data_IF_943063523386
#
_entry.id   IF_943063523386
#
_cell.length_a   1.000
_cell.length_b   1.000
_cell.length_c   1.000
_cell.angle_alpha   90.00
_cell.angle_beta   90.00
_cell.angle_gamma   90.00
#
_symmetry.space_group_name_H-M   'P 1'
#
loop_
_entity.id
_entity.type
_entity.pdbx_description
1 polymer ?
#
# COMPACT_ATOMS: atom_id res chain seq x y z
N UNK A 1 13.08 6.68 16.37
CA UNK A 1 13.56 6.00 15.23
C UNK A 1 12.48 6.62 13.90
N UNK A 2 12.89 6.67 13.12
CA UNK A 2 12.28 6.52 12.08
C UNK A 2 12.45 5.80 10.83
N UNK A 3 11.17 5.25 10.51
CA UNK A 3 11.11 3.86 9.31
C UNK A 3 11.17 4.74 8.22
N UNK A 4 12.12 4.37 6.89
CA UNK A 4 11.72 4.70 5.45
C UNK A 4 11.38 3.71 4.52
N UNK A 5 10.21 4.69 3.89
CA UNK A 5 9.97 3.45 2.94
C UNK A 5 9.58 4.56 1.74
N UNK A 6 10.30 3.80 0.83
CA UNK A 6 10.38 4.11 -0.39
C UNK A 6 9.78 3.26 -2.09
N UNK A 7 8.84 4.02 -2.77
CA UNK A 7 8.64 3.25 -4.13
C UNK A 7 9.78 3.24 -4.55
N UNK A 8 9.12 1.63 -5.30
CA UNK A 8 9.96 0.97 -6.04
C UNK A 8 9.16 -0.49 -6.49
N UNK A 9 8.77 -0.67 -7.85
CA UNK A 9 7.63 -1.66 -8.12
C UNK A 9 8.53 -2.93 -8.63
N UNK A 10 9.68 -3.23 -8.68
CA UNK A 10 10.34 -4.35 -9.23
C UNK A 10 11.72 -4.49 -9.58
N UNK A 11 12.34 -4.79 -10.84
CA UNK A 11 13.80 -4.83 -11.38
C UNK A 11 13.60 -3.69 -11.98
N UNK A 12 15.04 -3.29 -12.70
CA UNK A 12 15.26 -1.50 -13.02
C UNK A 12 14.06 -1.52 -13.88
N UNK A 13 13.91 -2.43 -15.32
CA UNK A 13 13.40 -2.28 -16.40
C UNK A 13 11.63 -2.16 -15.90
N UNK A 14 11.03 -2.81 -14.89
CA UNK A 14 9.70 -2.69 -14.01
C UNK A 14 10.04 -1.84 -13.53
N UNK A 15 10.40 -1.32 -12.51
CA UNK A 15 10.55 0.46 -11.87
C UNK A 15 10.36 1.18 -13.25
N UNK A 16 11.25 1.46 -13.95
CA UNK A 16 11.63 2.78 -15.00
C UNK A 16 10.21 2.63 -16.23
N UNK A 17 9.35 1.66 -16.06
CA UNK A 17 8.07 1.52 -16.74
C UNK A 17 7.09 3.04 -16.26
N UNK A 18 6.92 3.33 -15.49
CA UNK A 18 6.27 3.85 -14.15
C UNK A 18 6.84 4.88 -13.24
N UNK A 19 8.20 4.75 -13.32
CA UNK A 19 8.86 6.14 -12.42
C UNK A 19 9.96 6.87 -13.36
N UNK A 20 10.05 7.68 -13.71
CA UNK A 20 10.99 8.14 -14.68
C UNK A 20 10.97 10.03 -14.25
N UNK A 21 12.09 10.28 -14.28
CA UNK A 21 12.35 12.29 -14.48
C UNK A 21 11.55 12.45 -15.75
N UNK A 22 11.02 13.90 -15.38
CA UNK A 22 10.64 14.70 -16.51
C UNK A 22 11.11 14.79 -18.07
N UNK A 23 12.60 14.45 -18.01
CA UNK A 23 13.37 13.89 -19.07
C UNK A 23 13.48 12.68 -19.47
N UNK A 24 12.33 12.00 -19.08
CA UNK A 24 12.70 10.86 -19.76
C UNK A 24 13.23 9.42 -19.04
N UNK A 25 14.04 10.04 -18.31
CA UNK A 25 15.26 8.88 -17.66
C UNK A 25 14.63 8.41 -16.22
N UNK A 26 14.91 7.03 -16.71
CA UNK A 26 14.68 5.85 -15.39
C UNK A 26 14.72 6.54 -14.08
N UNK A 27 14.12 6.97 -13.04
CA UNK A 27 14.68 6.84 -11.53
C UNK A 27 15.37 5.67 -10.84
N UNK A 28 15.52 4.68 -11.16
CA UNK A 28 15.92 2.84 -10.54
C UNK A 28 17.22 3.29 -10.02
N UNK A 29 18.68 3.87 -10.85
CA UNK A 29 19.77 3.94 -10.77
C UNK A 29 20.09 4.75 -9.35
N UNK A 30 19.54 5.92 -9.51
CA UNK A 30 19.64 7.19 -8.29
C UNK A 30 18.51 6.62 -7.25
N UNK A 31 17.59 5.90 -7.38
CA UNK A 31 17.27 5.64 -6.46
C UNK A 31 18.28 4.19 -5.58
N UNK A 32 18.19 3.73 -6.25
CA UNK A 32 19.36 2.05 -5.80
C UNK A 32 20.76 2.26 -5.24
N UNK A 33 21.47 3.68 -5.58
CA UNK A 33 22.56 4.35 -5.16
C UNK A 33 22.77 4.62 -3.55
N UNK A 34 21.48 5.93 -4.09
CA UNK A 34 21.04 6.20 -2.90
C UNK A 34 19.91 5.46 -1.24
N UNK A 35 19.94 4.51 -1.66
CA UNK A 35 18.98 3.54 -0.23
C UNK A 35 20.00 2.43 -0.23
N UNK A 36 21.15 2.35 -0.82
CA UNK A 36 22.02 1.07 -0.64
C UNK A 36 22.36 0.44 0.51
N UNK A 37 23.21 1.75 1.30
CA UNK A 37 23.76 1.17 2.35
C UNK A 37 22.65 1.58 3.63
N UNK A 38 21.42 2.15 3.72
CA UNK A 38 20.16 2.38 4.85
C UNK A 38 19.86 0.75 4.21
N UNK A 39 19.23 -0.19 3.23
CA UNK A 39 19.10 -1.21 3.05
C UNK A 39 19.62 -2.33 3.56
N UNK A 40 20.96 -2.28 3.81
CA UNK A 40 22.11 -2.79 3.84
C UNK A 40 21.80 -3.18 5.81
N UNK A 41 21.37 -1.99 6.09
CA UNK A 41 21.02 -1.40 7.58
C UNK A 41 19.64 -2.22 8.25
N UNK A 42 19.03 -2.30 6.94
CA UNK A 42 17.80 -3.10 7.28
C UNK A 42 16.51 -1.81 7.58
N UNK A 43 16.60 -0.29 7.41
CA UNK A 43 16.02 0.56 7.88
C UNK A 43 15.08 1.36 6.79
N UNK A 44 14.83 0.72 5.27
CA UNK A 44 14.44 0.97 4.63
C UNK A 44 13.41 -0.47 3.93
N UNK A 45 12.01 -0.28 3.98
CA UNK A 45 10.82 -0.85 3.27
C UNK A 45 10.49 -0.10 1.88
N UNK A 46 10.57 -1.43 1.16
CA UNK A 46 10.54 -0.86 -0.40
C UNK A 46 8.77 -1.27 -0.81
N UNK A 47 7.72 -0.23 -1.63
CA UNK A 47 6.64 -0.11 -1.69
C UNK A 47 6.75 -0.20 -3.47
N UNK A 48 5.95 -1.47 -3.89
CA UNK A 48 5.30 -1.71 -5.05
C UNK A 48 3.76 -0.94 -5.04
N UNK A 49 3.66 -0.28 -6.62
CA UNK A 49 2.80 -0.29 -6.57
C UNK A 49 2.30 -0.68 -7.54
N UNK A 50 1.01 -2.13 -7.93
CA UNK A 50 1.23 -3.17 -8.77
C UNK A 50 0.36 -2.31 -10.00
N UNK A 51 0.80 -1.78 -11.23
CA UNK A 51 -0.06 -1.75 -12.28
C UNK A 51 -0.54 -2.50 -13.91
N UNK A 52 -0.61 -2.23 -14.31
CA UNK A 52 -0.91 -2.99 -15.85
C UNK A 52 0.34 -4.40 -16.30
N UNK A 53 1.76 -2.65 -16.45
CA UNK A 53 2.88 -3.03 -16.47
C UNK A 53 4.00 -4.24 -15.88
N UNK A 54 3.04 -4.15 -14.45
CA UNK A 54 3.94 -5.44 -13.21
C UNK A 54 3.56 -5.97 -12.76
N UNK A 55 2.40 -6.70 -13.13
CA UNK A 55 1.77 -8.02 -12.56
C UNK A 55 2.41 -8.91 -12.37
N UNK A 56 3.30 -9.44 -12.78
CA UNK A 56 4.40 -10.27 -12.13
C UNK A 56 4.93 -10.06 -10.68
N UNK A 57 4.06 -10.44 -9.96
CA UNK A 57 4.33 -10.03 -8.35
C UNK A 57 4.76 -11.22 -7.73
N UNK A 58 5.30 -12.32 -8.28
CA UNK A 58 6.53 -13.52 -7.35
C UNK A 58 8.19 -12.64 -8.15
N UNK A 59 7.85 -12.60 -9.25
CA UNK A 59 9.56 -12.05 -9.89
C UNK A 59 9.77 -10.47 -9.41
N UNK A 60 8.92 -9.51 -9.34
CA UNK A 60 8.99 -8.23 -8.45
C UNK A 60 9.47 -8.37 -7.45
N UNK A 61 8.54 -8.93 -6.46
CA UNK A 61 8.72 -9.59 -4.96
C UNK A 61 10.47 -9.65 -4.73
N UNK A 62 11.14 -11.01 -5.69
CA UNK A 62 12.03 -11.89 -5.65
C UNK A 62 13.13 -10.82 -5.97
N UNK A 63 12.84 -9.31 -7.15
CA UNK A 63 13.91 -8.67 -7.22
C UNK A 63 14.34 -7.82 -6.14
N UNK A 64 13.03 -7.22 -5.66
CA UNK A 64 12.95 -6.28 -4.47
C UNK A 64 13.62 -7.31 -2.71
N UNK A 65 13.29 -8.31 -2.35
CA UNK A 65 14.16 -9.02 -1.95
C UNK A 65 15.34 -9.30 -1.98
N UNK A 66 15.95 -9.40 -2.95
CA UNK A 66 17.36 -9.31 -3.38
C UNK A 66 17.73 -8.22 -3.27
N UNK A 67 17.41 -7.02 -3.16
CA UNK A 67 17.62 -5.83 -3.09
C UNK A 67 17.84 -5.51 -1.80
N UNK A 68 17.63 -6.22 -0.51
CA UNK A 68 17.63 -6.40 0.80
C UNK A 68 16.65 -5.43 1.27
N UNK A 69 15.22 -4.87 0.62
CA UNK A 69 14.17 -4.10 1.45
C UNK A 69 13.95 -4.78 2.92
N UNK A 70 13.70 -4.14 3.55
CA UNK A 70 13.16 -4.90 5.03
C UNK A 70 11.90 -5.83 5.03
N UNK A 71 11.04 -4.53 4.30
CA UNK A 71 9.71 -5.65 4.12
C UNK A 71 9.14 -5.02 2.65
N UNK A 72 8.13 -5.65 1.60
CA UNK A 72 7.91 -5.31 0.40
C UNK A 72 6.28 -5.69 0.60
N UNK A 73 5.57 -4.15 0.68
CA UNK A 73 4.32 -4.08 0.47
C UNK A 73 4.12 -3.94 -1.07
N UNK A 74 3.23 -4.54 -1.45
CA UNK A 74 2.83 -4.62 -3.05
C UNK A 74 1.15 -4.54 -2.94
N UNK A 75 0.76 -3.48 -3.35
CA UNK A 75 -0.78 -2.48 -3.44
C UNK A 75 -1.03 -2.58 -4.83
N UNK A 76 -2.25 -2.89 -5.42
CA UNK A 76 -2.62 -2.72 -7.10
C UNK A 76 -3.46 -1.15 -6.86
N UNK A 77 -2.87 -0.40 -8.23
CA UNK A 77 -3.39 0.97 -8.27
C UNK A 77 -4.62 0.94 -9.32
N UNK A 78 -5.48 0.69 -8.31
CA UNK A 78 -7.33 0.32 -8.56
C UNK A 78 -7.44 0.50 -9.73
N UNK A 79 -7.44 2.38 -9.73
CA UNK A 79 -7.95 3.07 -11.21
C UNK A 79 -7.03 2.77 -12.15
N UNK A 80 -6.12 1.81 -12.19
CA UNK A 80 -5.28 1.57 -13.20
C UNK A 80 -5.41 0.73 -14.02
N UNK A 81 -6.20 -0.77 -13.32
CA UNK A 81 -6.33 -1.75 -13.91
C UNK A 81 -7.94 -1.73 -14.51
N UNK A 82 -7.64 -2.98 -15.32
CA UNK A 82 -8.87 -3.07 -16.31
C UNK A 82 -9.24 -4.30 -15.52
N UNK A 83 -10.71 -4.92 -16.32
CA UNK A 83 -10.91 -6.03 -15.92
C UNK A 83 -9.91 -7.02 -16.37
N UNK A 84 -9.71 -7.44 -17.18
CA UNK A 84 -8.76 -8.11 -18.02
C UNK A 84 -7.05 -8.31 -16.88
N UNK A 85 -6.80 -6.79 -16.43
CA UNK A 85 -5.56 -6.99 -15.46
C UNK A 85 -5.96 -7.50 -14.62
N UNK A 86 -7.12 -7.86 -13.73
CA UNK A 86 -7.58 -8.20 -12.64
C UNK A 86 -7.85 -9.09 -12.23
N UNK A 87 -8.18 -10.37 -13.57
CA UNK A 87 -8.37 -11.82 -13.75
C UNK A 87 -7.22 -12.01 -13.62
N UNK A 88 -5.44 -11.64 -14.49
CA UNK A 88 -4.37 -11.95 -14.29
C UNK A 88 -3.85 -11.61 -12.81
N UNK A 89 -4.17 -10.37 -12.50
CA UNK A 89 -3.75 -10.16 -10.72
C UNK A 89 -4.23 -10.98 -10.03
N UNK A 90 -5.49 -12.29 -10.01
CA UNK A 90 -6.03 -13.65 -9.33
C UNK A 90 -5.08 -14.69 -9.71
N UNK A 91 -4.61 -14.68 -10.91
CA UNK A 91 -3.92 -16.09 -10.90
C UNK A 91 -2.17 -15.61 -10.57
N UNK A 92 -2.01 -14.46 -10.47
CA UNK A 92 -0.36 -14.13 -9.93
C UNK A 92 -0.62 -14.11 -8.62
N UNK A 93 -1.92 -13.75 -7.93
CA UNK A 93 -1.82 -13.87 -6.28
C UNK A 93 -1.98 -15.10 -5.89
N UNK A 94 -2.56 -16.25 -7.10
CA UNK A 94 -2.04 -17.30 -6.01
C UNK A 94 -0.90 -18.10 -6.57
N UNK A 95 0.13 -17.35 -7.31
CA UNK A 95 1.45 -18.10 -7.51
C UNK A 95 2.44 -17.07 -6.26
N UNK A 96 1.94 -16.23 -6.19
CA UNK A 96 2.28 -15.20 -4.75
C UNK A 96 2.09 -16.09 -3.83
N UNK A 97 1.01 -16.54 -3.19
CA UNK A 97 0.60 -17.91 -2.07
C UNK A 97 1.64 -19.24 -1.94
N UNK A 98 1.42 -19.74 -3.44
CA UNK A 98 2.09 -20.99 -3.76
C UNK A 98 3.54 -20.28 -2.77
N UNK A 99 4.48 -19.64 -4.11
CA UNK A 99 5.57 -19.16 -3.05
C UNK A 99 6.06 -18.90 -2.08
N UNK A 100 5.04 -18.10 -0.69
CA UNK A 100 4.77 -18.15 -0.03
C UNK A 100 5.04 -19.72 1.62
N UNK A 101 4.40 -20.51 0.80
CA UNK A 101 4.00 -21.85 1.19
C UNK A 101 5.44 -22.60 1.10
N UNK A 102 6.48 -22.54 -0.05
CA UNK A 102 7.28 -23.19 -0.63
C UNK A 102 8.48 -22.21 0.48
N UNK A 103 8.35 -21.17 0.81
CA UNK A 103 9.32 -20.20 2.04
C UNK A 103 8.89 -20.97 2.91
N UNK A 104 8.14 -20.96 3.43
CA UNK A 104 7.36 -21.78 5.03
C UNK A 104 7.79 -23.23 5.12
N UNK A 105 7.57 -23.75 4.09
CA UNK A 105 8.03 -25.33 4.03
C UNK A 105 9.59 -25.70 4.22
N UNK A 106 10.38 -24.72 3.31
CA UNK A 106 11.37 -24.89 3.35
C UNK A 106 12.51 -23.94 4.53
N UNK A 107 11.50 -23.73 5.31
CA UNK A 107 12.05 -22.92 6.33
C UNK A 107 12.20 -20.84 6.58
N UNK A 108 12.22 -20.83 5.08
CA UNK A 108 13.07 -19.22 5.15
C UNK A 108 12.16 -18.13 5.63
N UNK A 109 11.39 -18.37 6.70
CA UNK A 109 10.74 -17.60 7.10
C UNK A 109 11.02 -16.17 7.34
N UNK A 110 12.38 -15.75 7.23
CA UNK A 110 12.83 -14.29 6.76
C UNK A 110 12.34 -13.67 5.50
N UNK A 111 12.66 -14.70 4.78
CA UNK A 111 11.93 -14.00 3.28
C UNK A 111 10.53 -13.98 3.38
N UNK A 112 9.53 -15.26 4.14
CA UNK A 112 8.54 -15.44 3.98
C UNK A 112 7.61 -14.36 4.82
N UNK A 113 8.36 -13.35 5.81
CA UNK A 113 7.85 -12.55 6.37
C UNK A 113 7.63 -11.10 5.89
N UNK A 114 8.26 -11.16 4.45
CA UNK A 114 8.67 -9.75 3.79
C UNK A 114 7.02 -9.51 3.11
N UNK A 115 6.76 -10.60 2.92
CA UNK A 115 5.41 -11.11 2.01
C UNK A 115 4.05 -10.21 2.83
N UNK A 116 4.17 -8.66 3.08
CA UNK A 116 3.47 -8.15 4.15
C UNK A 116 1.91 -8.45 3.88
N UNK A 117 1.48 -8.39 2.67
CA UNK A 117 0.03 -9.10 2.36
C UNK A 117 -0.23 -9.99 2.88
N UNK A 118 0.06 -10.99 2.56
CA UNK A 118 0.09 -12.46 3.06
C UNK A 118 0.35 -12.54 4.64
N UNK A 119 1.21 -12.10 5.36
CA UNK A 119 1.56 -12.17 6.73
C UNK A 119 0.59 -11.41 7.38
N UNK A 120 -0.39 -9.73 6.90
CA UNK A 120 -1.32 -9.33 7.82
C UNK A 120 -2.36 -10.25 7.73
N UNK A 121 -2.38 -10.54 6.23
CA UNK A 121 -3.95 -11.93 6.25
C UNK A 121 -3.93 -12.75 6.87
N UNK A 122 -3.14 -13.39 7.34
CA UNK A 122 -2.71 -14.74 8.25
C UNK A 122 -3.00 -14.13 9.60
N UNK A 123 -2.50 -12.56 10.02
CA UNK A 123 -2.36 -12.59 11.43
C UNK A 123 -4.13 -12.17 11.96
N UNK A 124 -4.85 -11.79 10.73
CA UNK A 124 -6.48 -11.09 10.56
C UNK A 124 -7.05 -12.30 10.97
N UNK A 125 -6.75 -13.67 10.33
CA UNK A 125 -7.85 -14.96 10.70
C UNK A 125 -7.44 -15.53 11.84
N UNK A 126 -6.10 -15.42 12.54
CA UNK A 126 -5.05 -16.01 13.54
C UNK A 126 -6.18 -14.90 14.76
N UNK A 127 -6.36 -13.93 14.74
CA UNK A 127 -6.75 -13.05 15.71
C UNK A 127 -8.20 -13.39 15.75
N UNK A 128 -8.73 -13.74 15.05
CA UNK A 128 -10.21 -13.79 14.89
C UNK A 128 -11.50 -13.07 15.34
N UNK A 129 -10.99 -12.18 13.91
CA UNK A 129 -11.84 -11.40 12.99
C UNK A 129 -12.24 -10.21 14.65
N UNK A 130 -11.18 -9.03 14.94
CA UNK A 130 -11.44 -8.07 15.65
C UNK A 130 -11.53 -6.96 14.39
N UNK A 131 -13.22 -6.80 13.96
CA UNK A 131 -13.15 -6.03 12.96
C UNK A 131 -13.10 -4.86 12.97
N UNK A 132 -12.18 -4.34 12.32
CA UNK A 132 -12.18 -2.65 12.68
C UNK A 132 -12.97 -1.74 11.73
N UNK A 133 -13.67 -0.76 11.86
CA UNK A 133 -14.42 -0.24 11.62
C UNK A 133 -14.12 0.45 9.65
N UNK A 134 -12.54 1.32 10.10
CA UNK A 134 -11.81 1.49 8.85
C UNK A 134 -10.57 0.59 8.76
N UNK A 135 -10.38 0.27 7.57
CA UNK A 135 -8.82 -0.61 7.26
C UNK A 135 -7.29 0.21 7.75
N UNK A 136 -7.63 1.52 7.31
CA UNK A 136 -6.13 2.64 8.02
C UNK A 136 -7.06 3.77 8.71
N UNK A 137 -5.48 3.81 9.26
CA UNK A 137 -5.90 5.29 9.96
C UNK A 137 -6.43 6.66 9.74
N UNK A 138 -6.54 6.94 8.48
CA UNK A 138 -7.49 7.61 7.99
C UNK A 138 -8.32 8.77 8.97
N UNK A 139 -7.87 10.41 8.95
CA UNK A 139 -8.14 10.80 9.49
C UNK A 139 -7.91 10.96 11.13
N UNK A 140 -7.53 9.75 11.58
CA UNK A 140 -7.26 9.11 13.21
C UNK A 140 -5.72 9.08 13.12
N UNK A 141 -5.39 7.81 13.15
CA UNK A 141 -3.56 7.33 13.13
C UNK A 141 -2.76 7.86 12.34
N UNK A 142 -3.27 8.65 11.23
CA UNK A 142 -2.85 9.06 9.81
C UNK A 142 -3.39 9.90 9.64
N UNK A 143 -2.46 11.63 9.38
CA UNK A 143 -2.40 12.60 8.80
C UNK A 143 -2.13 13.09 7.64
N UNK A 144 -2.02 13.67 6.87
CA UNK A 144 -1.01 14.58 5.83
C UNK A 144 -1.14 16.54 5.88
N UNK A 145 -0.02 16.68 5.73
CA UNK A 145 0.35 18.33 6.03
C UNK A 145 0.72 18.20 4.63
N UNK A 146 0.33 19.38 3.75
CA UNK A 146 0.83 20.03 2.39
C UNK A 146 1.72 20.84 2.69
N UNK A 147 2.54 21.80 1.79
CA UNK A 147 2.90 22.84 2.14
C UNK A 147 2.84 23.91 2.05
N UNK A 148 1.44 24.13 2.48
CA UNK A 148 0.68 25.77 2.83
C UNK A 148 0.75 25.35 4.28
N UNK A 149 0.64 23.82 5.07
CA UNK A 149 0.27 23.51 6.26
C UNK A 149 -1.30 23.15 6.39
N UNK A 150 -1.85 22.65 5.32
CA UNK A 150 -3.04 22.15 5.33
C UNK A 150 -3.35 20.80 5.81
N UNK A 151 -4.22 20.43 6.52
CA UNK A 151 -3.89 19.24 7.40
C UNK A 151 -4.93 18.54 6.56
N UNK A 152 -4.53 17.07 5.68
CA UNK A 152 -5.73 16.22 5.49
C UNK A 152 -5.93 15.05 5.68
N UNK A 153 -7.26 14.14 5.71
CA UNK A 153 -7.05 12.84 6.44
C UNK A 153 -6.03 11.81 6.08
N UNK A 154 -5.31 12.06 4.85
CA UNK A 154 -3.89 11.18 4.19
C UNK A 154 -3.79 11.57 3.24
N UNK A 155 -2.30 11.58 2.59
CA UNK A 155 -1.93 11.76 1.54
C UNK A 155 -3.04 12.07 0.24
N UNK A 156 -3.64 10.94 -0.24
CA UNK A 156 -4.72 10.71 -0.95
C UNK A 156 -5.66 11.34 -0.84
N UNK A 157 -5.86 12.46 -0.10
CA UNK A 157 -7.29 13.94 0.32
C UNK A 157 -5.87 15.08 -0.17
N UNK A 158 -4.69 15.09 -0.63
CA UNK A 158 -4.31 16.56 -0.20
C UNK A 158 -4.32 16.79 -1.86
N UNK A 159 -4.46 18.17 -1.40
CA UNK A 159 -4.69 19.34 -2.45
C UNK A 159 -6.08 19.59 -2.55
N UNK A 160 -7.61 18.13 -2.29
CA UNK A 160 -8.65 18.45 -2.72
C UNK A 160 -9.41 19.28 -1.14
N UNK A 161 -9.34 20.23 -1.54
CA UNK A 161 -9.98 21.46 -0.12
C UNK A 161 -10.90 20.82 0.26
N UNK A 162 -11.52 20.53 -0.28
CA UNK A 162 -13.23 19.59 0.71
C UNK A 162 -12.52 19.05 1.96
N UNK A 163 -11.82 18.41 1.73
CA UNK A 163 -11.19 17.36 2.88
C UNK A 163 -9.91 17.75 4.03
N UNK A 164 -9.91 19.27 3.82
CA UNK A 164 -9.23 20.16 4.57
C UNK A 164 -9.96 19.73 6.01
N UNK A 165 -8.92 19.86 7.14
CA UNK A 165 -9.17 19.47 8.53
C UNK A 165 -8.84 20.52 9.27
N UNK A 166 -7.73 21.07 8.97
CA UNK A 166 -7.56 22.39 9.43
C UNK A 166 -6.20 22.77 8.92
N UNK A 167 -5.20 23.69 9.67
CA UNK A 167 -3.92 24.29 9.16
C UNK A 167 -3.02 24.02 10.25
N UNK A 168 -1.88 23.80 10.07
CA UNK A 168 -0.83 24.04 11.53
C UNK A 168 0.25 25.21 11.69
N UNK A 169 0.13 25.88 10.69
CA UNK A 169 0.09 27.18 10.69
C UNK A 169 -0.81 28.32 11.26
N UNK A 170 -1.96 27.73 11.36
CA UNK A 170 -2.64 28.80 11.84
C UNK A 170 -3.42 28.11 13.40
N UNK A 171 -3.47 28.54 14.04
CA UNK A 171 -3.83 27.80 15.31
C UNK A 171 -5.25 26.98 15.23
N UNK A 172 -5.76 26.55 14.73
CA UNK A 172 -6.65 25.76 14.35
C UNK A 172 -6.76 24.18 14.83
N UNK A 173 -8.48 23.98 15.44
CA UNK A 173 -8.51 22.64 16.04
C UNK A 173 -9.31 22.10 14.85
N UNK A 174 -7.86 20.78 14.90
CA UNK A 174 -8.37 19.74 13.75
C UNK A 174 -9.54 19.39 13.61
N UNK A 175 -10.44 19.61 12.90
CA UNK A 175 -12.45 19.23 12.78
C UNK A 175 -11.83 17.33 12.06
N UNK A 176 -12.75 16.71 13.42
CA UNK A 176 -13.44 15.83 12.65
C UNK A 176 -13.88 15.30 11.29
N UNK A 177 -13.74 14.91 10.25
CA UNK A 177 -14.50 15.06 8.87
C UNK A 177 -16.14 13.83 9.38
N UNK A 178 -16.89 14.54 8.84
CA UNK A 178 -18.77 13.82 9.09
C UNK A 178 -18.28 12.50 8.37
N UNK A 179 -17.67 12.52 6.55
CA UNK A 179 -17.35 11.41 5.91
C UNK A 179 -16.67 10.57 6.30
N UNK A 180 -15.59 10.61 7.54
CA UNK A 180 -15.45 9.06 8.22
C UNK A 180 -16.20 8.42 8.79
N UNK A 181 -17.00 9.03 9.05
CA UNK A 181 -18.48 8.15 9.70
C UNK A 181 -19.42 6.96 7.82
N UNK A 182 -19.12 7.75 7.12
CA UNK A 182 -20.18 7.38 5.99
C UNK A 182 -18.81 6.24 5.42
N UNK A 183 -17.56 6.30 5.55
CA UNK A 183 -16.86 4.89 4.93
C UNK A 183 -16.35 3.96 5.64
N UNK A 184 -17.46 3.78 6.64
CA UNK A 184 -17.58 2.68 7.71
C UNK A 184 -18.37 1.34 7.01
N UNK A 185 -17.23 0.41 6.75
CA UNK A 185 -17.96 -1.27 6.46
C UNK A 185 -19.67 -1.25 6.72
N UNK A 186 -20.35 -0.62 8.38
CA UNK A 186 -21.55 -0.51 8.42
C UNK A 186 -22.11 0.04 7.65
N UNK A 187 -21.81 1.20 7.05
CA UNK A 187 -22.83 1.81 5.64
C UNK A 187 -22.54 1.03 4.15
N UNK A 188 -21.96 0.19 4.18
CA UNK A 188 -21.75 -0.35 2.59
C UNK A 188 -22.67 -1.52 2.78
N UNK A 189 -23.87 -1.30 2.04
CA UNK A 189 -25.15 -2.50 2.46
C UNK A 189 -23.98 -3.85 1.73
N UNK A 190 -23.49 -3.92 0.49
CA UNK A 190 -22.44 -5.25 -0.01
C UNK A 190 -21.44 -5.70 1.24
N UNK A 191 -20.52 -4.62 1.82
CA UNK A 191 -19.97 -5.02 2.63
C UNK A 191 -20.38 -5.78 3.86
N UNK A 192 -21.53 -5.40 4.19
CA UNK A 192 -22.30 -5.96 5.55
C UNK A 192 -22.29 -7.33 5.32
N UNK A 193 -22.54 -8.57 4.30
CA UNK A 193 -22.42 -9.36 4.45
C UNK A 193 -21.65 -9.92 3.62
N UNK A 194 -20.53 -9.73 3.17
CA UNK A 194 -19.30 -9.78 2.44
C UNK A 194 -18.43 -10.82 3.19
N UNK A 195 -18.39 -12.32 2.21
CA UNK A 195 -17.74 -13.50 3.62
C UNK A 195 -15.79 -12.76 3.52
N UNK A 196 -15.61 -12.24 3.04
CA UNK A 196 -14.15 -11.00 3.31
C UNK A 196 -14.05 -10.11 3.96
N UNK A 197 -15.30 -9.72 4.50
CA UNK A 197 -15.60 -8.04 5.42
C UNK A 197 -14.28 -8.18 6.32
N UNK A 198 -14.14 -9.32 7.28
CA UNK A 198 -12.52 -9.34 8.12
C UNK A 198 -11.30 -8.98 7.64
N UNK A 199 -11.07 -9.35 6.42
CA UNK A 199 -9.58 -9.14 5.35
C UNK A 199 -9.86 -8.20 4.91
N UNK A 200 -11.00 -7.97 4.00
CA UNK A 200 -10.98 -6.58 3.28
C UNK A 200 -10.74 -5.35 4.08
N UNK A 201 -11.87 -5.46 5.08
CA UNK A 201 -12.26 -3.96 5.79
C UNK A 201 -12.36 -2.69 4.95
N UNK A 202 -12.97 -3.10 3.71
CA UNK A 202 -13.81 -2.07 3.05
C UNK A 202 -12.88 -0.97 1.83
N UNK A 203 -11.58 -1.35 1.53
CA UNK A 203 -10.68 -1.16 1.01
C UNK A 203 -10.27 0.45 1.12
N UNK A 204 -10.09 1.02 -0.07
CA UNK A 204 -9.20 2.52 0.56
C UNK A 204 -10.46 3.47 0.37
N UNK A 205 -10.66 4.26 0.92
CA UNK A 205 -11.66 5.26 1.75
C UNK A 205 -11.30 6.44 0.59
N UNK A 206 -10.84 7.04 -0.07
CA UNK A 206 -10.35 8.14 -0.85
C UNK A 206 -10.56 7.14 -2.12
N UNK A 207 -10.62 5.74 -2.45
CA UNK A 207 -11.01 5.12 -3.78
C UNK A 207 -12.52 4.97 -3.85
N UNK A 208 -13.14 4.80 -2.56
CA UNK A 208 -14.59 4.40 -2.27
C UNK A 208 -15.65 5.92 -2.71
N UNK A 209 -14.85 6.97 -2.02
CA UNK A 209 -15.48 8.13 -2.48
C UNK A 209 -14.99 8.76 -3.86
N UNK A 210 -13.71 8.37 -4.45
CA UNK A 210 -14.29 8.84 -5.88
C UNK A 210 -15.13 7.90 -6.67
N UNK A 211 -15.17 7.14 -6.34
CA UNK A 211 -16.27 5.41 -7.67
C UNK A 211 -17.90 5.44 -6.93
N UNK A 212 -18.35 6.49 -5.84
CA UNK A 212 -19.27 6.56 -5.70
C UNK A 212 -19.86 7.76 -6.14
#
# INVERSE_FOLDING_TARGET
>A
HFTVQISVDGNKDVHNCDRFYANGLGSFDVMEKNTRNMRNDGLVSGRATITATNLDLVDNFKALNDMKFRSIPMAPAQNLLSDEDYDRLIGENTKLVQYFLELIQSGDYKTAKKLRILMSGLQKIHKSGVARKILCGVGSAQLAVDINGEIYPCHRFVANKEYAMGNVLKDTKIEKMPFLEEITLEKHKECKNCWARNLCVGACPNENLVNA
#
